data_IF_898119658124
#
_entry.id   IF_898119658124
#
_cell.length_a   1.000
_cell.length_b   1.000
_cell.length_c   1.000
_cell.angle_alpha   90.00
_cell.angle_beta   90.00
_cell.angle_gamma   90.00
#
_symmetry.space_group_name_H-M   'P 1'
#
loop_
_entity.id
_entity.type
_entity.pdbx_description
1 polymer ?
#
# COMPACT_ATOMS: atom_id res chain seq x y z
N UNK A 1 -0.55 -33.29 14.80
CA UNK A 1 0.06 -31.95 14.87
C UNK A 1 -0.07 -32.20 12.80
N UNK A 2 -0.89 -31.88 12.65
CA UNK A 2 -1.35 -31.81 10.97
C UNK A 2 -0.39 -30.68 10.50
N UNK A 3 0.67 -30.93 9.43
CA UNK A 3 0.94 -30.49 8.77
C UNK A 3 0.50 -29.37 7.67
N UNK A 4 0.70 -28.15 8.15
CA UNK A 4 0.30 -26.77 7.61
C UNK A 4 0.55 -27.20 5.75
N UNK A 5 -0.74 -27.10 5.33
CA UNK A 5 -0.30 -27.26 3.86
C UNK A 5 0.34 -26.15 3.17
N UNK A 6 1.32 -26.25 2.61
CA UNK A 6 1.90 -25.86 1.80
C UNK A 6 0.89 -24.67 0.97
N UNK A 7 0.56 -23.37 1.48
CA UNK A 7 -0.40 -22.44 1.30
C UNK A 7 0.71 -21.79 0.60
N UNK A 8 0.45 -21.75 -1.34
CA UNK A 8 1.73 -20.79 -2.10
C UNK A 8 1.13 -19.19 -1.55
N UNK A 9 2.28 -19.13 -1.32
CA UNK A 9 2.29 -17.18 -1.10
C UNK A 9 1.07 -16.52 -1.98
N UNK A 10 0.96 -16.48 -3.33
CA UNK A 10 -0.23 -16.20 -4.33
C UNK A 10 -1.67 -16.28 -3.59
N UNK A 11 -1.64 -17.40 -2.67
CA UNK A 11 -2.94 -17.44 -1.91
C UNK A 11 -3.29 -16.97 -0.74
N UNK A 12 -2.41 -16.48 -0.38
CA UNK A 12 -2.78 -15.84 1.22
C UNK A 12 -2.99 -14.29 1.15
N UNK A 13 -4.39 -13.86 1.74
CA UNK A 13 -4.60 -12.52 1.87
C UNK A 13 -3.76 -11.56 1.89
N UNK A 14 -3.94 -10.65 1.56
CA UNK A 14 -2.66 -9.42 1.90
C UNK A 14 -2.72 -9.19 3.40
N UNK A 15 -2.02 -8.48 3.99
CA UNK A 15 -1.84 -7.85 4.89
C UNK A 15 -0.95 -8.33 6.45
N UNK A 16 -1.07 -7.96 7.66
CA UNK A 16 0.21 -8.45 8.66
C UNK A 16 0.42 -9.74 8.58
N UNK A 17 -0.09 -10.76 8.42
CA UNK A 17 -0.18 -12.23 8.02
C UNK A 17 0.83 -12.48 7.20
N UNK A 18 0.74 -11.78 6.21
CA UNK A 18 1.62 -12.03 4.90
C UNK A 18 3.20 -11.25 4.68
N UNK A 19 3.30 -10.16 6.23
CA UNK A 19 4.51 -9.69 6.52
C UNK A 19 5.01 -10.92 7.59
N UNK A 20 4.67 -11.00 8.25
CA UNK A 20 4.97 -12.26 8.97
C UNK A 20 5.68 -13.55 8.55
N UNK A 21 4.77 -14.12 7.74
CA UNK A 21 4.97 -15.13 6.51
C UNK A 21 5.90 -15.02 5.67
N UNK A 22 6.67 -13.48 5.20
CA UNK A 22 7.61 -13.66 4.44
C UNK A 22 8.89 -13.27 5.09
N UNK A 23 8.98 -12.60 6.66
CA UNK A 23 10.06 -12.16 7.65
C UNK A 23 10.38 -14.11 8.19
N UNK A 24 9.45 -14.72 7.84
CA UNK A 24 9.96 -15.72 8.73
C UNK A 24 10.85 -16.35 8.54
N UNK A 25 11.14 -16.46 7.31
CA UNK A 25 11.92 -17.49 6.31
C UNK A 25 13.01 -16.79 5.93
N UNK A 26 14.32 -16.63 5.91
CA UNK A 26 15.27 -16.30 5.28
C UNK A 26 15.63 -16.63 3.30
N UNK A 27 16.07 -15.51 2.35
CA UNK A 27 15.84 -16.15 1.56
C UNK A 27 16.93 -17.49 0.67
N UNK A 28 17.82 -17.21 1.84
CA UNK A 28 19.20 -18.77 0.98
C UNK A 28 18.48 -19.91 2.11
N UNK A 29 17.17 -19.78 2.58
CA UNK A 29 16.65 -21.20 3.11
C UNK A 29 15.14 -21.34 2.54
N UNK A 30 15.09 -20.99 0.71
CA UNK A 30 13.68 -21.24 0.53
C UNK A 30 14.45 -22.19 -1.08
N UNK A 31 13.63 -23.06 -1.40
CA UNK A 31 13.96 -23.17 -3.17
C UNK A 31 14.00 -22.07 -3.84
N UNK A 32 14.69 -22.12 -5.17
CA UNK A 32 14.60 -21.44 -5.71
C UNK A 32 13.13 -20.99 -6.74
N UNK A 33 12.23 -21.73 -6.70
CA UNK A 33 10.92 -21.87 -7.25
C UNK A 33 10.79 -21.00 -6.42
N UNK A 34 10.63 -21.17 -5.04
CA UNK A 34 9.95 -20.01 -4.13
C UNK A 34 10.08 -18.84 -3.78
N UNK A 35 11.49 -18.59 -4.52
CA UNK A 35 12.30 -17.32 -4.46
C UNK A 35 11.06 -16.30 -5.23
N UNK A 36 10.79 -16.76 -6.38
CA UNK A 36 9.47 -16.00 -7.48
C UNK A 36 8.07 -15.67 -6.87
N UNK A 37 8.01 -16.56 -5.77
CA UNK A 37 6.81 -16.42 -4.64
C UNK A 37 6.72 -15.93 -3.86
N UNK A 38 7.65 -15.78 -3.37
CA UNK A 38 8.48 -14.53 -2.24
C UNK A 38 8.54 -13.27 -2.80
N UNK A 39 9.02 -12.98 -3.84
CA UNK A 39 8.63 -11.16 -4.76
C UNK A 39 7.59 -11.25 -4.62
N UNK A 40 6.79 -12.11 -5.45
CA UNK A 40 4.74 -11.52 -5.87
C UNK A 40 4.66 -11.32 -4.34
N UNK A 41 4.90 -12.15 -3.15
CA UNK A 41 4.39 -11.65 -1.82
C UNK A 41 4.59 -9.96 -1.39
N UNK A 42 6.13 -9.95 -1.08
CA UNK A 42 6.06 -9.21 -1.24
C UNK A 42 5.92 -7.70 -2.05
N UNK A 43 5.71 -7.65 -3.19
CA UNK A 43 4.78 -7.13 -4.13
C UNK A 43 3.44 -6.74 -3.54
N UNK A 44 2.95 -7.56 -3.25
CA UNK A 44 1.58 -7.85 -2.49
C UNK A 44 1.51 -7.12 -1.24
N UNK A 45 2.30 -7.37 -0.27
CA UNK A 45 2.10 -6.41 0.73
C UNK A 45 2.80 -5.26 0.79
N UNK A 46 3.34 -4.68 -0.19
CA UNK A 46 3.69 -3.17 -0.83
C UNK A 46 2.56 -2.51 -0.92
N UNK A 47 1.92 -3.45 -1.90
CA UNK A 47 0.41 -2.99 -2.53
C UNK A 47 -0.63 -2.79 -1.31
N UNK A 48 -0.86 -3.37 -0.48
CA UNK A 48 -1.66 -3.70 0.88
C UNK A 48 -1.09 -1.90 1.50
N UNK A 49 0.32 -2.18 1.94
CA UNK A 49 0.62 -1.40 3.42
C UNK A 49 0.39 0.20 2.24
N UNK A 50 0.82 0.49 0.70
CA UNK A 50 0.72 1.60 0.18
C UNK A 50 -0.99 1.61 -0.26
N UNK A 51 -1.70 0.98 -0.49
CA UNK A 51 -3.16 1.46 -0.35
C UNK A 51 -3.54 1.50 1.13
N UNK A 52 -3.22 1.25 2.21
CA UNK A 52 -3.77 1.74 3.44
C UNK A 52 -2.65 3.70 4.06
N UNK A 53 -1.91 3.35 3.48
CA UNK A 53 -1.22 4.65 3.42
C UNK A 53 -1.97 6.14 2.58
N UNK A 54 -2.67 5.53 1.22
CA UNK A 54 -3.69 6.35 0.12
C UNK A 54 -5.34 6.64 0.70
N UNK A 55 -5.51 5.75 1.52
CA UNK A 55 -6.76 5.72 2.37
C UNK A 55 -6.29 6.81 3.69
N UNK A 56 -5.19 6.92 4.37
CA UNK A 56 -5.38 7.65 5.32
C UNK A 56 -4.64 9.24 4.82
N UNK A 57 -3.96 9.06 3.42
CA UNK A 57 -3.92 10.27 3.06
C UNK A 57 -4.99 10.78 2.68
N UNK A 58 -5.84 10.33 1.72
CA UNK A 58 -7.30 10.97 1.93
C UNK A 58 -8.49 11.01 2.82
N UNK A 59 -7.95 10.79 3.80
CA UNK A 59 -8.97 10.97 5.32
C UNK A 59 -7.94 12.56 5.84
N UNK A 60 -6.80 12.26 5.70
CA UNK A 60 -5.97 13.39 6.46
C UNK A 60 -6.57 14.93 5.81
N UNK A 61 -6.49 14.94 4.15
CA UNK A 61 -6.75 16.00 3.22
C UNK A 61 -8.02 16.36 3.86
N UNK A 62 -8.81 15.21 3.60
CA UNK A 62 -11.05 15.62 3.82
C UNK A 62 -11.19 16.08 4.87
N UNK A 63 -10.44 16.19 6.17
CA UNK A 63 -10.26 16.52 7.71
C UNK A 63 -9.50 17.94 7.55
N UNK A 64 -8.43 18.55 6.61
CA UNK A 64 -8.03 19.33 6.43
C UNK A 64 -8.79 20.52 6.00
N UNK A 65 -9.53 19.37 4.49
CA UNK A 65 -10.86 20.87 3.67
C UNK A 65 -11.81 21.31 4.15
N UNK A 66 -12.29 20.10 5.41
CA UNK A 66 -13.63 20.37 5.89
C UNK A 66 -13.59 21.60 7.40
N UNK A 67 -12.03 21.90 7.66
CA UNK A 67 -12.08 22.72 8.68
C UNK A 67 -12.29 24.34 8.29
N UNK A 68 -11.72 24.65 6.82
CA UNK A 68 -11.76 25.67 6.34
C UNK A 68 -11.99 25.87 4.67
N UNK A 69 -12.73 26.20 3.94
CA UNK A 69 -12.99 25.91 2.58
C UNK A 69 -11.73 26.96 1.84
N UNK A 70 -11.43 27.68 2.44
CA UNK A 70 -10.70 28.86 2.00
C UNK A 70 -8.92 28.72 2.52
N UNK A 71 -8.79 27.81 3.25
CA UNK A 71 -7.24 27.66 3.68
C UNK A 71 -7.06 26.20 2.81
N UNK A 72 -5.27 26.76 2.04
CA UNK A 72 -5.43 26.04 1.14
C UNK A 72 -4.87 24.78 2.21
N UNK A 73 -5.08 22.96 1.77
CA UNK A 73 -4.73 22.23 2.35
C UNK A 73 -3.43 21.66 2.49
N UNK A 74 -2.93 22.20 3.28
CA UNK A 74 -1.20 21.94 3.62
C UNK A 74 -0.96 20.43 4.26
N UNK A 75 -2.32 19.28 3.66
CA UNK A 75 -1.90 18.03 3.53
C UNK A 75 -0.14 17.57 3.08
N UNK A 76 -0.12 18.27 1.95
CA UNK A 76 1.00 18.05 1.04
C UNK A 76 2.09 18.23 1.91
N UNK A 77 2.86 19.71 3.06
CA UNK A 77 3.38 19.97 3.69
C UNK A 77 3.64 19.23 5.04
N UNK A 78 2.46 18.68 5.52
CA UNK A 78 2.24 17.76 6.83
C UNK A 78 2.91 16.71 6.52
N UNK A 79 2.48 15.90 5.63
CA UNK A 79 3.19 14.91 4.83
C UNK A 79 4.44 14.92 4.43
N UNK A 80 4.81 16.08 3.88
CA UNK A 80 6.47 15.80 3.71
C UNK A 80 7.24 16.28 4.85
N UNK A 81 6.86 16.59 6.00
CA UNK A 81 7.72 16.41 6.95
C UNK A 81 7.62 15.37 8.01
N UNK A 82 6.31 15.04 7.73
CA UNK A 82 6.11 13.46 8.66
C UNK A 82 7.36 12.61 7.82
N UNK A 83 7.43 12.45 6.43
CA UNK A 83 7.54 11.54 5.74
C UNK A 83 9.15 11.57 5.55
N UNK A 84 9.83 13.17 5.55
CA UNK A 84 10.85 13.28 5.53
C UNK A 84 11.30 13.29 3.80
N UNK A 85 10.44 13.90 3.20
CA UNK A 85 10.44 13.65 2.06
C UNK A 85 10.60 15.09 1.67
N UNK A 86 10.63 15.45 0.06
CA UNK A 86 10.07 16.35 -0.70
C UNK A 86 8.48 16.96 -0.95
N UNK A 87 8.39 17.92 -0.56
CA UNK A 87 6.95 18.46 -0.95
C UNK A 87 6.02 18.09 -2.14
N UNK A 88 6.84 17.19 -3.33
CA UNK A 88 6.61 16.99 -4.86
C UNK A 88 6.11 15.40 -5.17
N UNK A 89 6.58 14.98 -4.00
CA UNK A 89 6.99 13.39 -4.13
C UNK A 89 5.62 13.33 -2.97
N UNK A 90 5.85 14.45 -2.03
CA UNK A 90 4.22 14.38 -0.74
C UNK A 90 2.99 14.54 -1.31
N UNK A 91 3.14 15.67 -2.34
CA UNK A 91 1.69 15.75 -3.19
C UNK A 91 1.61 15.20 -4.07
N UNK A 92 2.58 14.56 -4.99
CA UNK A 92 1.76 13.20 -5.82
C UNK A 92 1.15 11.91 -4.37
N UNK A 93 1.61 11.82 -3.57
CA UNK A 93 0.71 10.44 -3.20
C UNK A 93 -0.09 11.24 -2.64
N UNK A 94 -0.95 12.28 -1.86
CA UNK A 94 -1.48 13.04 -1.88
C UNK A 94 -2.92 13.16 -2.64
N UNK A 95 -2.08 13.49 -4.31
CA UNK A 95 -3.14 13.78 -5.34
C UNK A 95 -3.90 12.00 -5.75
N UNK A 96 -2.82 11.30 -5.30
CA UNK A 96 -2.89 9.93 -5.95
C UNK A 96 -4.10 9.26 -4.93
N UNK A 97 -4.00 9.56 -4.18
CA UNK A 97 -4.71 8.96 -2.75
C UNK A 97 -6.07 9.84 -2.77
N UNK A 98 -6.43 10.85 -3.37
CA UNK A 98 -7.76 12.03 -3.65
C UNK A 98 -8.15 11.39 -4.92
N UNK A 99 -7.29 10.95 -5.84
CA UNK A 99 -8.47 10.00 -6.96
C UNK A 99 -8.65 8.77 -6.66
N UNK A 100 -7.98 7.84 -6.14
CA UNK A 100 -8.11 7.00 -5.85
C UNK A 100 -9.14 6.34 -4.77
N UNK A 101 -9.14 7.36 -3.90
CA UNK A 101 -10.16 7.25 -2.57
C UNK A 101 -11.68 7.52 -2.73
N UNK A 102 -12.02 8.94 -4.16
CA UNK A 102 -12.98 9.21 -4.49
C UNK A 102 -13.31 9.13 -5.66
N UNK A 103 -12.51 8.95 -6.77
CA UNK A 103 -13.18 8.65 -8.56
C UNK A 103 -12.96 7.15 -8.66
N UNK A 104 -11.51 6.29 -7.75
CA UNK A 104 -11.79 5.05 -8.23
C UNK A 104 -11.19 4.24 -7.23
N UNK A 105 -12.51 3.70 -6.60
CA UNK A 105 -12.12 3.20 -5.59
C UNK A 105 -12.23 1.88 -5.48
N UNK A 106 -12.95 1.08 -6.66
CA UNK A 106 -12.68 0.00 -7.08
C UNK A 106 -11.14 -0.27 -7.52
N UNK A 107 -10.13 0.42 -8.06
CA UNK A 107 -8.58 0.63 -8.59
C UNK A 107 -8.17 0.23 -6.60
N UNK A 108 -8.50 1.42 -5.70
CA UNK A 108 -7.98 1.18 -4.46
C UNK A 108 -8.06 -0.16 -3.99
N UNK A 109 -9.41 -0.83 -4.40
CA UNK A 109 -9.40 -2.29 -3.24
C UNK A 109 -8.67 -3.78 -4.04
N UNK A 110 -8.79 -3.10 -5.70
CA UNK A 110 -7.85 -3.93 -6.43
C UNK A 110 -6.29 -3.61 -5.94
N UNK A 111 -5.57 -2.59 -5.63
CA UNK A 111 -4.09 -2.55 -5.34
C UNK A 111 -4.22 -2.85 -3.97
N UNK A 112 -5.07 -2.78 -2.56
CA UNK A 112 -5.18 -2.89 -1.22
C UNK A 112 -5.22 -4.94 -1.32
N UNK A 113 -5.55 -5.16 -2.30
CA UNK A 113 -6.10 -7.10 -2.49
C UNK A 113 -4.14 -7.45 -3.05
N UNK A 114 -3.48 -6.59 -3.47
CA UNK A 114 -2.69 -6.97 -4.48
C UNK A 114 -2.59 -7.68 -5.70
N UNK A 115 -3.69 -7.36 -6.43
CA UNK A 115 -4.32 -7.83 -7.84
C UNK A 115 -4.01 -7.35 -8.57
N UNK A 116 -2.97 -5.43 -8.23
CA UNK A 116 -2.62 -4.84 -9.46
C UNK A 116 -1.33 -4.27 -8.63
N UNK A 117 -0.09 -4.10 -9.32
CA UNK A 117 0.90 -3.12 -9.19
C UNK A 117 0.68 -1.60 -8.87
N UNK A 118 1.20 -1.21 -8.04
CA UNK A 118 1.52 0.13 -7.89
C UNK A 118 1.63 1.60 -9.32
N UNK A 119 1.84 0.79 -10.15
CA UNK A 119 2.15 1.24 -11.77
C UNK A 119 1.08 1.63 -12.15
N UNK A 120 0.21 0.08 -11.96
CA UNK A 120 -1.12 -0.01 -12.51
C UNK A 120 -2.19 0.74 -11.84
N UNK A 121 -2.49 1.09 -10.78
CA UNK A 121 -2.87 2.24 -9.89
C UNK A 121 -2.27 3.48 -9.85
N UNK A 122 -1.84 4.12 -10.66
CA UNK A 122 -1.39 5.24 -11.15
C UNK A 122 -1.72 5.67 -12.42
N UNK A 123 -2.44 4.94 -13.67
CA UNK A 123 -2.90 4.82 -14.80
C UNK A 123 -4.35 4.93 -14.77
#
# INVERSE_FOLDING_TARGET
METGADVPIPGCPTGAGLAIMLAGIPNDRVPDATVLDRIVGYERLAAWAAAGQARALAELTRRRTATDPNELPYAAEEVSLALSCSRMAAGAKVNLALDLAGRLPATLDAWEQGRICQSRARI
#
